data_IF_267652992197
#
_entry.id   IF_267652992197
#
_cell.length_a   1.000
_cell.length_b   1.000
_cell.length_c   1.000
_cell.angle_alpha   90.00
_cell.angle_beta   90.00
_cell.angle_gamma   90.00
#
_symmetry.space_group_name_H-M   'P 1'
#
loop_
_entity.id
_entity.type
_entity.pdbx_description
1 polymer ?
#
# COMPACT_ATOMS: atom_id res chain seq x y z
N UNK A 1 -0.75 5.91 42.95
CA UNK A 1 -1.31 5.63 41.48
C UNK A 1 -0.84 5.37 40.68
N UNK A 2 0.31 6.08 40.24
CA UNK A 2 1.37 5.40 39.16
C UNK A 2 2.46 4.52 39.77
N UNK A 3 3.01 4.36 40.96
CA UNK A 3 3.69 3.39 41.48
C UNK A 3 2.85 1.63 41.59
N UNK A 4 1.60 1.74 41.25
CA UNK A 4 0.64 1.21 41.48
C UNK A 4 0.35 -0.12 40.11
N UNK A 5 0.39 1.27 38.80
CA UNK A 5 0.11 0.86 37.67
C UNK A 5 1.65 0.47 37.15
N UNK A 6 2.84 0.88 37.37
CA UNK A 6 4.17 0.08 37.54
C UNK A 6 3.97 -1.12 38.11
N UNK A 7 3.90 -1.80 39.12
CA UNK A 7 3.67 -2.53 39.82
C UNK A 7 2.84 -3.82 39.07
N UNK A 8 1.45 -3.71 38.34
CA UNK A 8 0.61 -4.15 37.48
C UNK A 8 1.57 -4.46 36.49
N UNK A 9 2.03 -3.53 35.81
CA UNK A 9 2.73 -3.84 34.34
C UNK A 9 3.69 -4.47 34.65
N UNK A 10 4.13 -4.98 36.05
CA UNK A 10 6.22 -6.05 35.68
C UNK A 10 5.90 -6.89 36.40
N UNK A 11 4.41 -7.54 36.21
CA UNK A 11 3.63 -8.76 36.82
C UNK A 11 3.66 -10.17 35.27
N UNK A 12 3.41 -9.90 34.46
CA UNK A 12 2.90 -10.51 33.19
C UNK A 12 4.03 -10.55 32.00
N UNK A 13 4.68 -12.25 32.23
CA UNK A 13 5.81 -11.98 31.07
C UNK A 13 4.80 -12.74 30.00
N UNK A 14 5.49 -12.03 28.89
CA UNK A 14 4.72 -12.24 27.58
C UNK A 14 5.18 -13.53 27.22
N UNK A 15 4.25 -14.27 26.51
CA UNK A 15 4.63 -15.52 26.47
C UNK A 15 4.24 -15.70 24.79
N UNK A 16 5.09 -16.39 24.34
CA UNK A 16 5.68 -16.73 23.11
C UNK A 16 4.69 -18.55 22.79
N UNK A 17 3.86 -18.63 21.78
CA UNK A 17 2.81 -19.62 21.55
C UNK A 17 3.13 -20.05 20.40
N UNK A 18 3.08 -21.31 19.66
CA UNK A 18 3.80 -21.98 18.01
C UNK A 18 2.44 -23.09 18.14
N UNK A 19 1.82 -22.32 17.10
CA UNK A 19 0.83 -23.71 16.66
C UNK A 19 1.13 -24.37 15.17
N UNK A 20 0.61 -25.38 15.04
CA UNK A 20 0.39 -25.85 13.88
C UNK A 20 -0.51 -25.79 13.23
N UNK A 21 -1.17 -25.22 11.95
CA UNK A 21 -2.45 -25.06 11.92
C UNK A 21 -2.47 -25.90 10.40
N UNK A 22 -2.85 -27.43 10.40
CA UNK A 22 -3.21 -28.20 9.22
C UNK A 22 -3.17 -28.03 7.65
N UNK A 23 -4.55 -26.88 7.74
CA UNK A 23 -4.97 -26.69 6.94
C UNK A 23 -4.85 -24.85 6.57
N UNK A 24 -3.57 -24.11 6.90
CA UNK A 24 -3.18 -23.28 6.33
C UNK A 24 -2.32 -23.63 5.11
N UNK A 25 -2.72 -23.66 4.28
CA UNK A 25 -2.67 -23.91 2.71
C UNK A 25 -2.38 -22.31 2.43
N UNK A 26 -3.22 -21.37 2.51
CA UNK A 26 -2.58 -20.37 1.61
C UNK A 26 -3.21 -18.90 2.53
N UNK A 27 -3.03 -17.54 2.26
CA UNK A 27 -3.26 -16.18 2.95
C UNK A 27 -4.88 -16.55 3.53
N UNK A 28 -5.45 -17.19 2.95
CA UNK A 28 -6.97 -16.78 3.43
C UNK A 28 -7.28 -17.03 4.47
N UNK A 29 -6.59 -18.51 5.19
CA UNK A 29 -6.68 -19.28 6.28
C UNK A 29 -5.82 -17.98 7.47
N UNK A 30 -4.90 -17.52 6.88
CA UNK A 30 -4.04 -16.63 7.38
C UNK A 30 -4.61 -15.01 7.89
N UNK A 31 -6.15 -14.96 7.06
CA UNK A 31 -6.89 -14.04 7.33
C UNK A 31 -7.72 -14.15 8.61
N UNK A 32 -8.31 -15.34 7.92
CA UNK A 32 -9.68 -15.63 9.19
C UNK A 32 -8.92 -15.73 10.64
N UNK A 33 -7.59 -16.31 10.79
CA UNK A 33 -6.97 -16.86 11.93
C UNK A 33 -7.04 -14.69 12.49
N UNK A 34 -6.21 -13.94 11.75
CA UNK A 34 -6.34 -12.39 12.29
C UNK A 34 -7.62 -12.30 12.63
N UNK A 35 -8.15 -12.26 11.97
CA UNK A 35 -9.53 -11.86 12.38
C UNK A 35 -9.98 -12.30 13.63
N UNK A 36 -9.66 -13.54 14.01
CA UNK A 36 -9.96 -14.34 15.15
C UNK A 36 -9.47 -13.45 16.33
N UNK A 37 -8.51 -13.48 16.16
CA UNK A 37 -7.34 -13.35 16.99
C UNK A 37 -6.68 -12.11 17.52
N UNK A 38 -7.17 -11.33 15.99
CA UNK A 38 -6.70 -9.26 16.62
C UNK A 38 -7.65 -9.04 17.62
N UNK A 39 -9.07 -9.34 17.67
CA UNK A 39 -10.09 -9.04 18.73
C UNK A 39 -9.44 -9.72 20.16
N UNK A 40 -8.53 -10.30 20.58
CA UNK A 40 -8.33 -11.08 22.02
C UNK A 40 -7.39 -9.76 22.47
N UNK A 41 -7.85 -9.15 23.53
CA UNK A 41 -7.06 -8.00 24.47
C UNK A 41 -5.28 -8.16 24.34
N UNK A 42 -5.13 -9.77 24.87
CA UNK A 42 -4.29 -10.83 25.33
C UNK A 42 -3.11 -10.94 24.23
N UNK A 43 -3.36 -10.93 22.96
CA UNK A 43 -2.65 -10.98 21.87
C UNK A 43 -2.09 -9.90 21.48
N UNK A 44 -0.67 -9.37 21.33
CA UNK A 44 0.39 -8.62 21.11
C UNK A 44 0.55 -8.85 19.35
N UNK A 45 1.03 -10.17 19.13
CA UNK A 45 1.67 -9.98 17.95
C UNK A 45 0.99 -11.73 17.22
N UNK A 46 1.08 -11.78 15.79
CA UNK A 46 0.73 -12.72 15.05
C UNK A 46 1.84 -12.94 14.14
N UNK A 47 2.70 -13.63 14.42
CA UNK A 47 3.57 -14.49 13.05
C UNK A 47 3.18 -15.81 12.36
N UNK A 48 2.92 -15.41 10.51
CA UNK A 48 2.18 -16.64 10.10
C UNK A 48 3.55 -17.12 9.23
N UNK A 49 3.76 -18.79 9.29
CA UNK A 49 4.83 -19.15 8.44
C UNK A 49 3.92 -20.03 7.38
N UNK A 50 3.21 -19.53 6.34
CA UNK A 50 2.42 -20.41 5.69
C UNK A 50 2.68 -21.74 4.92
N UNK A 51 4.31 -21.41 4.51
CA UNK A 51 4.81 -22.89 4.02
C UNK A 51 5.27 -24.20 4.43
N UNK A 52 5.62 -23.47 6.45
CA UNK A 52 5.62 -24.60 7.16
C UNK A 52 4.17 -25.19 7.99
N UNK A 53 3.51 -24.30 7.75
CA UNK A 53 1.95 -24.21 8.32
C UNK A 53 2.04 -24.08 9.54
N UNK A 54 2.93 -22.56 10.19
CA UNK A 54 3.07 -22.81 11.47
C UNK A 54 2.25 -21.18 12.23
N UNK A 55 1.75 -21.21 12.81
CA UNK A 55 1.44 -19.57 13.50
C UNK A 55 2.41 -19.09 15.16
N UNK A 56 2.61 -18.81 15.01
CA UNK A 56 2.80 -18.25 16.46
C UNK A 56 2.35 -16.89 17.25
N UNK A 57 1.70 -16.90 17.98
CA UNK A 57 1.10 -15.85 18.66
C UNK A 57 2.24 -15.26 20.19
N UNK A 58 1.98 -13.91 20.25
CA UNK A 58 2.81 -13.69 20.99
C UNK A 58 1.63 -13.15 22.18
N UNK A 59 1.67 -12.90 23.57
CA UNK A 59 0.41 -12.97 23.96
C UNK A 59 1.07 -12.84 25.76
N UNK A 60 -0.35 -12.18 26.41
CA UNK A 60 0.11 -12.12 28.15
C UNK A 60 -1.01 -12.75 28.87
N UNK A 61 -1.05 -13.28 29.26
CA UNK A 61 -2.05 -14.50 30.16
C UNK A 61 -2.50 -15.46 29.38
N UNK A 62 -3.14 -15.98 29.56
CA UNK A 62 -4.23 -17.47 29.90
C UNK A 62 -4.35 -18.01 28.01
N UNK A 63 -3.71 -19.06 27.51
CA UNK A 63 -3.84 -19.22 26.39
C UNK A 63 -4.95 -19.88 25.90
N UNK A 64 -5.75 -20.22 27.18
CA UNK A 64 -7.58 -20.95 26.60
C UNK A 64 -8.46 -20.48 25.71
N UNK A 65 -8.30 -18.93 25.55
CA UNK A 65 -9.26 -18.13 24.72
C UNK A 65 -8.75 -17.95 23.39
N UNK A 66 -7.28 -18.28 23.28
CA UNK A 66 -6.56 -18.44 21.88
C UNK A 66 -6.77 -19.32 21.58
N UNK A 67 -6.74 -20.73 22.34
CA UNK A 67 -6.63 -22.12 21.80
C UNK A 67 -8.42 -22.10 21.14
N UNK A 68 -9.34 -22.08 22.03
CA UNK A 68 -10.70 -22.08 21.82
C UNK A 68 -11.11 -21.16 20.03
N UNK A 69 -10.34 -20.29 20.51
CA UNK A 69 -10.69 -19.35 18.52
C UNK A 69 -9.69 -20.17 17.09
N UNK A 70 -8.86 -20.56 17.76
CA UNK A 70 -8.30 -21.12 16.82
C UNK A 70 -9.30 -22.81 16.60
N UNK A 71 -9.23 -23.29 17.40
CA UNK A 71 -10.65 -24.73 17.48
C UNK A 71 -11.63 -24.44 16.42
N UNK A 72 -12.35 -23.06 16.90
CA UNK A 72 -13.62 -22.59 16.44
C UNK A 72 -13.52 -22.45 14.83
N UNK A 73 -12.54 -22.56 14.34
CA UNK A 73 -11.96 -22.23 13.08
C UNK A 73 -12.13 -23.75 12.13
N UNK A 74 -11.95 -24.89 12.65
CA UNK A 74 -11.65 -26.07 12.51
C UNK A 74 -10.45 -26.28 11.15
N UNK A 75 -9.26 -25.27 11.67
CA UNK A 75 -8.34 -25.67 10.64
C UNK A 75 -7.63 -26.72 11.37
N UNK A 76 -7.31 -27.27 12.10
CA UNK A 76 -6.83 -28.66 12.35
C UNK A 76 -5.40 -28.02 13.05
N UNK A 77 -5.64 -27.34 14.23
CA UNK A 77 -4.58 -26.84 14.99
C UNK A 77 -3.89 -27.89 16.49
N UNK A 78 -2.72 -27.93 16.25
CA UNK A 78 -1.64 -28.11 17.26
C UNK A 78 -0.79 -27.63 17.85
N UNK A 79 -0.81 -27.41 18.90
CA UNK A 79 -0.03 -26.94 20.51
C UNK A 79 1.25 -27.54 19.99
N UNK A 80 2.20 -26.20 19.24
CA UNK A 80 3.31 -26.96 18.93
C UNK A 80 4.85 -26.57 20.38
N UNK A 81 4.40 -26.08 20.67
CA UNK A 81 5.46 -24.98 21.98
C UNK A 81 4.76 -23.92 22.68
N UNK A 82 4.89 -23.77 23.82
CA UNK A 82 4.57 -22.36 24.40
C UNK A 82 5.76 -22.06 25.76
N UNK A 83 6.51 -21.10 25.30
CA UNK A 83 7.88 -20.14 25.92
C UNK A 83 7.28 -18.55 26.45
N UNK A 84 8.34 -18.91 27.88
CA UNK A 84 7.68 -17.60 28.64
C UNK A 84 9.11 -16.92 27.53
N UNK A 85 8.99 -15.40 26.39
CA UNK A 85 9.47 -14.62 26.10
C UNK A 85 10.29 -13.41 27.07
N UNK A 86 11.36 -12.66 26.43
CA UNK A 86 11.09 -11.56 27.17
C UNK A 86 10.95 -10.36 26.36
N UNK A 87 10.38 -9.45 26.82
CA UNK A 87 9.32 -8.23 25.97
C UNK A 87 10.35 -8.13 24.76
N UNK A 88 9.46 -8.80 23.49
CA UNK A 88 10.23 -8.80 22.41
C UNK A 88 9.66 -6.67 22.19
N UNK A 89 10.12 -5.78 21.84
CA UNK A 89 9.83 -4.61 21.55
C UNK A 89 9.81 -5.07 19.85
N UNK A 90 8.36 -4.78 19.48
CA UNK A 90 8.03 -4.80 18.51
C UNK A 90 7.96 -3.84 17.88
N UNK A 91 9.35 -3.24 17.74
CA UNK A 91 9.85 -1.98 16.81
C UNK A 91 9.61 -1.72 14.93
N UNK A 92 8.95 -3.02 14.54
CA UNK A 92 8.94 -3.49 13.48
C UNK A 92 7.38 -3.13 12.94
N UNK A 93 6.57 -2.95 13.58
CA UNK A 93 5.20 -2.09 13.36
C UNK A 93 5.40 -0.62 13.41
N UNK A 94 5.92 -0.24 14.06
CA UNK A 94 5.78 1.65 14.27
C UNK A 94 7.09 2.17 13.18
N UNK A 95 8.16 1.25 12.97
CA UNK A 95 9.22 1.47 11.79
C UNK A 95 8.47 1.29 10.71
N UNK A 96 7.91 0.07 10.57
CA UNK A 96 6.83 0.62 8.92
C UNK A 96 5.28 1.31 8.96
N UNK A 97 4.53 1.75 9.76
CA UNK A 97 3.50 2.94 10.03
C UNK A 97 4.36 3.88 9.90
N UNK A 98 5.87 4.34 9.85
CA UNK A 98 5.80 5.53 9.82
C UNK A 98 6.33 5.78 8.70
N UNK A 99 7.10 4.73 7.76
CA UNK A 99 7.08 4.82 6.55
C UNK A 99 6.17 4.78 5.83
N UNK A 100 4.99 3.97 5.61
CA UNK A 100 4.20 4.31 4.92
C UNK A 100 3.53 5.68 5.40
N UNK A 101 3.36 5.88 6.22
CA UNK A 101 3.04 7.61 6.74
C UNK A 101 3.74 8.69 5.52
N UNK A 102 5.14 8.26 5.66
CA UNK A 102 5.70 9.13 5.45
C UNK A 102 6.26 8.97 3.27
N UNK A 103 5.60 7.89 2.77
CA UNK A 103 5.37 7.32 1.75
C UNK A 103 4.42 7.98 0.99
N UNK A 104 3.07 7.97 1.92
CA UNK A 104 1.76 7.93 1.54
C UNK A 104 1.65 9.86 1.32
N UNK A 105 2.19 10.99 2.46
CA UNK A 105 2.52 12.04 2.39
C UNK A 105 2.86 12.60 0.89
N UNK A 106 4.64 12.15 0.33
CA UNK A 106 5.36 11.89 -0.23
C UNK A 106 4.29 11.89 -1.70
N UNK A 107 3.74 11.19 -1.37
CA UNK A 107 2.75 10.30 -3.15
C UNK A 107 1.67 11.64 -3.10
N UNK A 108 1.04 11.75 -1.85
CA UNK A 108 -0.14 12.93 -2.07
C UNK A 108 0.50 14.40 -2.77
N UNK A 109 1.47 15.07 -2.20
CA UNK A 109 2.45 16.24 -2.32
C UNK A 109 2.45 16.07 -3.66
N UNK A 110 3.14 15.05 -4.22
CA UNK A 110 3.56 14.76 -5.61
C UNK A 110 2.24 14.74 -6.65
N UNK A 111 1.50 14.23 -5.99
CA UNK A 111 -0.14 14.14 -6.72
C UNK A 111 -0.69 15.90 -6.74
N UNK A 112 -0.37 16.44 -5.86
CA UNK A 112 -0.92 17.60 -6.16
C UNK A 112 0.17 18.95 -6.86
N UNK A 113 1.25 18.55 -6.69
CA UNK A 113 2.36 19.74 -7.73
C UNK A 113 2.03 19.19 -8.80
N UNK A 114 2.30 17.64 -9.32
CA UNK A 114 2.23 17.39 -11.13
C UNK A 114 0.78 17.39 -11.46
N UNK A 115 -0.70 17.53 -10.42
CA UNK A 115 -1.75 17.55 -11.11
C UNK A 115 -1.92 19.40 -11.51
N UNK A 116 -1.65 20.32 -10.06
CA UNK A 116 -1.72 21.57 -10.72
C UNK A 116 -0.45 21.71 -11.84
N UNK A 117 0.54 21.26 -11.75
CA UNK A 117 1.41 21.78 -13.44
C UNK A 117 1.41 20.98 -14.34
N UNK A 118 0.56 19.57 -14.74
CA UNK A 118 0.18 19.53 -15.53
C UNK A 118 -1.00 19.89 -16.10
N UNK A 119 -2.23 20.78 -15.45
CA UNK A 119 -3.15 21.18 -16.19
C UNK A 119 -2.79 22.46 -16.70
N UNK A 120 -1.69 23.25 -16.00
CA UNK A 120 -1.10 24.44 -16.42
C UNK A 120 -0.35 24.30 -17.21
N UNK A 121 0.68 23.40 -17.75
CA UNK A 121 1.77 23.07 -18.78
C UNK A 121 0.50 22.39 -19.76
N UNK A 122 -0.58 22.25 -19.63
CA UNK A 122 -1.13 21.03 -20.66
C UNK A 122 -0.66 20.29 -20.94
N UNK A 123 0.00 19.23 -20.00
CA UNK A 123 0.95 17.81 -20.60
C UNK A 123 -0.39 17.14 -19.69
N UNK A 124 -0.43 15.87 -20.41
CA UNK A 124 -0.99 14.36 -20.39
C UNK A 124 -0.71 13.99 -19.28
N UNK A 125 0.48 13.54 -19.58
CA UNK A 125 1.26 12.66 -19.47
C UNK A 125 1.71 12.80 -17.64
N UNK A 126 1.73 14.41 -16.99
CA UNK A 126 2.04 15.03 -15.75
C UNK A 126 0.71 14.82 -15.19
N UNK A 127 -0.72 14.67 -15.82
CA UNK A 127 -2.00 14.39 -15.23
C UNK A 127 -2.63 12.91 -15.17
N UNK A 128 -1.87 12.49 -15.99
CA UNK A 128 -2.14 10.69 -15.69
C UNK A 128 -1.14 10.24 -14.65
N UNK A 129 0.29 10.51 -14.31
CA UNK A 129 1.51 10.67 -13.58
C UNK A 129 0.65 10.80 -11.92
N UNK A 130 -0.05 12.08 -12.18
CA UNK A 130 -0.43 12.69 -10.64
C UNK A 130 -1.65 11.59 -10.12
N UNK A 131 -2.47 11.02 -11.01
CA UNK A 131 -3.81 10.58 -10.65
C UNK A 131 -3.07 8.78 -10.28
N UNK A 132 -1.92 8.31 -10.94
CA UNK A 132 -1.20 7.08 -10.66
C UNK A 132 -0.85 7.50 -8.87
N UNK A 133 -0.22 8.89 -8.92
CA UNK A 133 0.32 8.72 -7.24
C UNK A 133 -0.96 8.87 -6.51
N UNK A 134 -2.01 9.53 -6.87
CA UNK A 134 -3.16 9.39 -5.99
C UNK A 134 -3.69 7.81 -5.37
N UNK A 135 -3.68 7.20 -6.71
CA UNK A 135 -4.25 5.71 -6.37
C UNK A 135 -3.11 5.21 -5.45
N UNK A 136 -1.51 5.13 -5.79
CA UNK A 136 -1.04 4.83 -4.66
C UNK A 136 -1.03 5.33 -3.02
N UNK A 137 -1.67 6.79 -3.22
CA UNK A 137 -1.74 7.28 -2.02
C UNK A 137 -3.36 6.66 -1.01
N UNK A 138 -4.11 6.56 -2.06
CA UNK A 138 -4.99 5.56 -1.54
C UNK A 138 -5.01 4.29 -0.43
N UNK A 139 -4.12 3.40 -1.62
CA UNK A 139 -3.57 1.74 -1.03
C UNK A 139 -2.31 2.29 -0.22
N UNK A 140 -1.89 3.07 0.31
CA UNK A 140 -1.21 3.34 1.12
C UNK A 140 -1.91 3.77 2.58
N UNK A 141 -3.05 4.35 2.39
CA UNK A 141 -4.16 4.94 3.15
C UNK A 141 -4.50 3.72 3.91
N UNK A 142 -4.94 2.99 2.89
CA UNK A 142 -6.06 2.09 3.55
C UNK A 142 -4.77 0.80 3.78
N UNK A 143 -3.62 0.60 3.67
CA UNK A 143 -2.73 -0.28 4.38
C UNK A 143 -2.39 0.35 6.28
N UNK A 144 -2.44 1.67 5.81
CA UNK A 144 -2.26 2.56 7.46
C UNK A 144 -3.69 2.03 8.19
N UNK A 145 -5.02 1.79 7.32
CA UNK A 145 -6.54 1.89 8.14
C UNK A 145 -6.64 -0.06 8.20
N UNK A 146 -5.93 -0.28 7.63
CA UNK A 146 -6.10 -1.97 7.99
C UNK A 146 -5.77 -2.54 9.59
N UNK A 147 -4.72 -1.37 10.46
CA UNK A 147 -4.07 -1.96 11.42
C UNK A 147 -5.41 -0.66 12.40
N UNK A 148 -6.18 -1.66 12.59
CA UNK A 148 -7.11 -1.48 13.76
C UNK A 148 -8.44 -1.15 13.38
N UNK A 149 -8.87 -1.34 12.16
CA UNK A 149 -10.22 -0.69 11.12
C UNK A 149 -10.78 -1.81 11.14
N UNK A 150 -12.43 -1.90 10.80
CA UNK A 150 -13.30 -3.42 10.76
C UNK A 150 -13.28 -3.74 9.06
N UNK A 151 -13.27 -4.76 9.25
CA UNK A 151 -12.99 -5.09 7.39
C UNK A 151 -14.16 -4.31 6.61
N UNK A 152 -15.51 -4.51 6.84
CA UNK A 152 -16.05 -3.67 5.93
C UNK A 152 -15.92 -2.19 5.81
N UNK A 153 -15.25 -1.68 6.51
CA UNK A 153 -15.00 0.03 6.72
C UNK A 153 -13.80 -0.03 5.42
N UNK A 154 -13.06 -1.15 6.09
CA UNK A 154 -11.95 -1.30 4.61
C UNK A 154 -12.27 -1.23 3.15
N UNK A 155 -13.11 -2.60 3.17
CA UNK A 155 -13.70 -2.46 1.83
C UNK A 155 -14.61 -1.79 0.94
N UNK A 156 -15.21 -0.94 1.99
CA UNK A 156 -16.10 0.17 1.44
C UNK A 156 -15.27 1.61 1.16
N UNK A 157 -14.09 1.95 1.55
CA UNK A 157 -13.33 2.66 1.43
C UNK A 157 -12.08 2.34 0.12
N UNK A 158 -11.75 1.34 0.02
CA UNK A 158 -11.35 1.02 -1.06
C UNK A 158 -11.98 0.89 -2.08
N UNK A 159 -13.34 -0.17 -2.24
CA UNK A 159 -14.18 0.66 -3.26
C UNK A 159 -14.22 1.89 -3.67
N UNK A 160 -14.85 3.28 -2.88
CA UNK A 160 -14.87 4.51 -3.01
C UNK A 160 -13.99 4.80 -3.97
N UNK A 161 -12.68 4.30 -3.56
CA UNK A 161 -11.62 4.86 -4.11
C UNK A 161 -10.75 4.30 -5.25
N UNK A 162 -11.13 2.80 -5.73
CA UNK A 162 -11.22 2.70 -7.13
C UNK A 162 -12.16 2.84 -7.89
N UNK A 163 -13.65 2.75 -7.59
CA UNK A 163 -14.37 3.63 -8.71
C UNK A 163 -14.05 5.31 -8.91
N UNK A 164 -13.61 6.15 -7.83
CA UNK A 164 -13.44 7.28 -7.87
C UNK A 164 -12.05 7.90 -9.21
N UNK A 165 -11.03 6.45 -8.57
CA UNK A 165 -10.00 6.71 -10.08
C UNK A 165 -10.31 5.96 -11.49
N UNK A 166 -11.31 5.16 -11.34
CA UNK A 166 -11.67 4.72 -12.39
C UNK A 166 -12.29 5.92 -13.60
N UNK A 167 -13.49 6.71 -12.72
CA UNK A 167 -14.10 7.92 -13.05
C UNK A 167 -13.10 8.74 -13.51
N UNK A 168 -12.29 9.47 -12.54
CA UNK A 168 -11.03 10.50 -13.14
C UNK A 168 -9.94 9.80 -14.71
N UNK A 169 -9.54 9.28 -14.05
CA UNK A 169 -8.91 8.31 -15.69
C UNK A 169 -9.64 8.07 -16.59
N UNK A 170 -10.73 7.56 -16.53
CA UNK A 170 -11.97 7.67 -17.89
C UNK A 170 -11.91 8.84 -18.27
N UNK A 171 -12.67 9.66 -17.19
CA UNK A 171 -12.21 11.65 -18.19
C UNK A 171 -11.10 12.19 -18.53
N UNK A 172 -9.89 11.73 -17.95
CA UNK A 172 -8.83 11.70 -18.29
C UNK A 172 -8.25 11.51 -19.97
N UNK A 173 -8.57 9.57 -20.02
CA UNK A 173 -8.36 9.43 -21.62
C UNK A 173 -9.38 10.29 -22.64
N UNK A 174 -10.70 10.55 -22.25
CA UNK A 174 -11.86 11.11 -22.97
C UNK A 174 -10.93 12.67 -23.38
N UNK A 175 -9.77 13.21 -22.32
CA UNK A 175 -9.44 14.24 -22.79
C UNK A 175 -8.03 14.53 -23.67
N UNK A 176 -7.61 13.33 -23.52
CA UNK A 176 -6.33 12.32 -24.22
C UNK A 176 -6.69 12.60 -26.07
N UNK A 177 -7.88 11.69 -25.98
CA UNK A 177 -8.71 11.55 -27.19
C UNK A 177 -9.35 12.99 -27.81
N UNK A 178 -9.80 13.29 -27.23
CA UNK A 178 -10.21 15.51 -27.81
C UNK A 178 -8.82 16.01 -28.09
N UNK A 179 -7.76 15.94 -27.54
CA UNK A 179 -6.77 16.77 -27.78
C UNK A 179 -5.93 16.02 -28.79
N UNK A 180 -6.08 14.66 -28.90
CA UNK A 180 -5.40 13.89 -30.08
C UNK A 180 -5.90 13.84 -31.58
N UNK A 181 -7.26 14.75 -31.46
CA UNK A 181 -8.03 14.82 -32.98
C UNK A 181 -7.94 16.35 -32.67
N UNK A 182 -7.77 16.99 -31.76
CA UNK A 182 -7.82 18.58 -32.07
C UNK A 182 -6.93 19.10 -32.43
N UNK A 183 -6.18 20.59 -32.70
CA UNK A 183 -4.85 21.16 -32.62
C UNK A 183 -5.06 21.95 -31.32
N UNK A 184 -4.65 21.12 -30.25
CA UNK A 184 -4.55 21.79 -28.68
C UNK A 184 -2.78 22.08 -28.68
N UNK A 185 -2.54 23.03 -27.98
CA UNK A 185 -1.05 23.99 -27.82
C UNK A 185 -0.26 23.13 -27.10
N UNK A 186 1.00 22.99 -27.86
CA UNK A 186 2.15 22.51 -27.15
C UNK A 186 2.15 22.15 -25.60
N UNK A 187 2.32 21.36 -24.71
CA UNK A 187 2.86 21.07 -23.33
C UNK A 187 3.92 21.98 -23.41
N UNK A 188 4.02 22.45 -22.05
CA UNK A 188 5.77 22.92 -21.80
C UNK A 188 6.59 21.90 -21.53
N UNK A 189 7.00 21.31 -21.77
CA UNK A 189 8.45 20.32 -21.72
C UNK A 189 9.48 20.91 -20.65
N UNK A 190 9.38 22.09 -20.59
CA UNK A 190 10.58 22.50 -19.56
C UNK A 190 9.58 21.83 -18.02
N UNK A 191 8.69 22.25 -18.00
CA UNK A 191 7.94 21.75 -16.62
C UNK A 191 7.96 20.19 -16.62
N UNK A 192 7.40 19.99 -17.77
CA UNK A 192 7.57 18.15 -17.44
C UNK A 192 8.99 17.84 -16.97
N UNK A 193 9.71 17.96 -17.70
CA UNK A 193 10.96 17.75 -17.44
C UNK A 193 11.80 18.04 -15.67
N UNK A 194 11.34 19.21 -15.33
CA UNK A 194 11.57 19.79 -13.86
C UNK A 194 10.79 18.83 -12.78
N UNK A 195 9.42 18.57 -13.01
CA UNK A 195 8.28 18.22 -12.32
C UNK A 195 8.54 16.53 -12.15
N UNK A 196 8.69 16.04 -13.29
CA UNK A 196 8.90 14.41 -13.05
C UNK A 196 10.26 13.88 -12.94
N UNK A 197 11.54 14.93 -12.86
CA UNK A 197 12.63 14.89 -12.51
C UNK A 197 12.77 14.98 -10.92
N UNK A 198 11.90 16.02 -10.29
CA UNK A 198 11.81 15.67 -8.79
C UNK A 198 11.09 14.67 -8.49
N UNK A 199 9.61 14.41 -9.20
CA UNK A 199 9.20 13.20 -8.65
C UNK A 199 9.79 11.36 -8.99
N UNK A 200 10.47 11.61 -9.65
CA UNK A 200 11.79 10.63 -9.73
C UNK A 200 12.72 10.44 -8.65
N UNK A 201 13.23 11.36 -8.44
CA UNK A 201 13.88 11.43 -6.94
C UNK A 201 13.28 10.68 -5.53
N UNK A 202 12.23 11.89 -5.58
CA UNK A 202 11.03 11.27 -4.51
C UNK A 202 10.61 9.67 -4.41
N UNK A 203 10.64 9.87 -5.48
CA UNK A 203 10.06 7.68 -5.91
C UNK A 203 11.58 6.75 -5.30
N UNK A 204 12.40 7.33 -5.98
CA UNK A 204 13.37 6.18 -5.67
C UNK A 204 13.90 6.79 -4.22
N UNK A 205 13.76 7.98 -3.60
CA UNK A 205 13.69 7.52 -2.00
C UNK A 205 13.01 7.05 -1.46
N UNK A 206 11.78 6.96 -1.72
CA UNK A 206 10.74 6.12 -1.06
C UNK A 206 11.18 4.71 -1.42
N UNK A 207 11.17 4.66 -2.80
CA UNK A 207 12.06 2.95 -2.89
C UNK A 207 13.17 2.60 -2.18
N UNK A 208 14.36 3.40 -2.29
CA UNK A 208 15.30 3.29 -0.96
C UNK A 208 15.06 2.93 0.13
N UNK A 209 13.80 3.98 0.50
CA UNK A 209 13.47 3.68 2.61
C UNK A 209 12.77 2.28 2.22
N UNK A 210 11.63 1.82 1.44
CA UNK A 210 11.34 0.58 1.63
C UNK A 210 12.59 -0.84 0.99
N UNK A 211 13.32 -0.55 0.61
CA UNK A 211 14.66 -1.66 0.29
C UNK A 211 15.59 -1.86 1.74
N UNK A 212 15.51 -0.39 2.50
CA UNK A 212 16.42 -0.13 3.50
C UNK A 212 15.19 -0.99 5.02
N UNK A 213 13.53 -1.01 4.73
CA UNK A 213 13.43 -1.80 6.36
C UNK A 213 13.01 -3.50 5.90
N UNK A 214 13.93 -4.28 4.57
CA UNK A 214 13.63 -5.72 4.83
C UNK A 214 12.46 -6.24 5.15
N UNK A 215 11.15 -5.33 4.97
CA UNK A 215 10.31 -6.09 5.16
C UNK A 215 9.58 -7.04 4.41
N UNK A 216 9.54 -8.32 4.87
CA UNK A 216 9.13 -9.37 3.93
C UNK A 216 7.66 -9.41 3.79
N UNK A 217 6.77 -8.44 4.80
CA UNK A 217 5.09 -8.54 4.58
C UNK A 217 4.66 -7.94 2.99
N UNK A 218 3.66 -8.73 2.75
CA UNK A 218 3.09 -8.78 1.54
C UNK A 218 2.57 -7.21 1.11
N UNK A 219 2.02 -6.50 2.37
CA UNK A 219 1.99 -5.37 1.88
C UNK A 219 3.01 -4.44 1.65
N UNK A 220 4.32 -4.21 2.20
CA UNK A 220 5.30 -3.57 2.20
C UNK A 220 5.73 -4.09 0.51
N UNK A 221 5.93 -5.33 0.01
CA UNK A 221 6.41 -6.09 -0.77
C UNK A 221 5.37 -5.27 -2.00
N UNK A 222 4.52 -5.02 -1.99
CA UNK A 222 3.14 -4.56 -3.27
C UNK A 222 3.39 -2.89 -3.30
N UNK A 223 4.20 -1.96 -1.90
CA UNK A 223 4.71 -0.94 -1.88
C UNK A 223 5.45 -0.57 -2.63
N UNK A 224 6.88 -1.28 -2.13
CA UNK A 224 7.47 -1.33 -3.64
C UNK A 224 7.77 -1.23 -5.18
N UNK A 225 6.68 -2.53 -5.39
CA UNK A 225 6.16 -2.82 -6.91
C UNK A 225 5.81 -1.16 -6.99
N UNK A 226 4.53 -0.80 -6.49
CA UNK A 226 4.28 0.42 -6.63
C UNK A 226 5.28 1.57 -7.01
N UNK A 227 5.66 1.68 -5.98
CA UNK A 227 7.03 2.95 -6.34
C UNK A 227 7.88 2.51 -7.46
N UNK A 228 8.11 1.38 -7.29
CA UNK A 228 9.29 0.89 -8.66
C UNK A 228 8.85 1.04 -10.25
N UNK A 229 7.13 1.42 -10.25
CA UNK A 229 6.09 1.64 -11.55
C UNK A 229 6.40 2.95 -11.44
N UNK A 230 5.92 3.89 -10.37
CA UNK A 230 6.26 5.22 -10.47
C UNK A 230 7.51 6.29 -11.13
N UNK A 231 8.70 5.11 -11.11
CA UNK A 231 9.87 5.37 -11.24
C UNK A 231 9.91 5.32 -12.90
N UNK A 232 8.96 4.15 -13.57
CA UNK A 232 9.48 4.21 -14.91
C UNK A 232 7.99 5.11 -15.51
N UNK A 233 7.41 5.33 -15.13
CA UNK A 233 6.26 6.03 -15.39
C UNK A 233 6.56 7.70 -15.38
N UNK A 234 7.72 8.48 -14.95
CA UNK A 234 8.47 9.50 -14.50
C UNK A 234 9.42 9.44 -15.66
N UNK A 235 10.09 8.16 -15.63
CA UNK A 235 10.92 8.24 -16.66
C UNK A 235 10.70 8.35 -17.90
N UNK A 236 9.74 7.91 -18.03
CA UNK A 236 8.17 7.68 -19.65
C UNK A 236 8.17 9.22 -20.01
N UNK A 237 7.67 9.98 -18.74
CA UNK A 237 7.23 11.76 -19.23
C UNK A 237 8.43 12.03 -19.08
N UNK A 238 9.42 11.99 -18.54
CA UNK A 238 11.00 12.93 -19.33
C UNK A 238 11.07 12.20 -20.00
N UNK A 239 11.37 11.20 -20.66
CA UNK A 239 11.05 10.71 -22.41
C UNK A 239 10.55 11.57 -23.49
N UNK A 240 8.90 11.48 -23.00
CA UNK A 240 8.06 12.04 -23.98
C UNK A 240 8.15 13.58 -23.76
N UNK A 241 8.71 14.29 -22.44
CA UNK A 241 8.95 15.66 -22.40
C UNK A 241 9.87 16.50 -23.78
N UNK A 242 11.11 15.61 -24.06
CA UNK A 242 12.20 15.58 -24.49
C UNK A 242 11.95 15.34 -26.64
N UNK A 243 10.90 14.37 -26.52
CA UNK A 243 10.16 13.88 -27.96
C UNK A 243 9.36 15.08 -28.25
N UNK A 244 8.69 15.45 -27.11
CA UNK A 244 7.85 16.68 -27.33
C UNK A 244 8.54 17.95 -27.78
N UNK A 245 9.78 18.58 -27.53
CA UNK A 245 10.46 19.11 -27.66
C UNK A 245 11.76 19.09 -29.14
N UNK A 246 11.94 17.80 -29.48
CA UNK A 246 12.30 17.47 -30.62
C UNK A 246 11.31 17.49 -31.47
N UNK A 247 10.16 16.76 -31.93
CA UNK A 247 9.41 16.55 -32.83
C UNK A 247 8.49 18.04 -32.77
N UNK A 248 8.73 19.00 -32.11
CA UNK A 248 7.54 19.74 -32.37
C UNK A 248 6.08 19.57 -31.92
N UNK A 249 5.86 18.30 -31.76
CA UNK A 249 4.46 17.80 -31.28
C UNK A 249 4.03 17.88 -29.73
N UNK A 250 2.92 17.50 -29.45
CA UNK A 250 1.85 17.06 -28.22
C UNK A 250 1.64 15.90 -28.29
N UNK A 251 2.15 14.93 -29.58
CA UNK A 251 1.43 13.62 -29.38
C UNK A 251 2.23 12.42 -28.76
N UNK A 252 3.57 12.93 -28.27
CA UNK A 252 4.80 11.93 -27.37
C UNK A 252 3.98 12.29 -26.42
N UNK A 253 3.24 13.34 -25.32
CA UNK A 253 2.71 13.29 -24.24
C UNK A 253 1.26 12.88 -24.05
N UNK A 254 1.01 12.76 -24.81
CA UNK A 254 -0.54 12.21 -25.53
C UNK A 254 -0.97 10.93 -25.30
N UNK A 255 0.59 10.14 -25.90
CA UNK A 255 0.71 8.91 -26.19
C UNK A 255 0.94 8.25 -24.45
N UNK A 256 1.86 8.59 -24.08
CA UNK A 256 2.48 8.85 -22.49
C UNK A 256 1.65 8.68 -21.51
N UNK A 257 0.75 9.97 -21.44
CA UNK A 257 -0.64 9.81 -20.68
C UNK A 257 -1.58 8.76 -20.94
N UNK A 258 -1.77 8.18 -22.26
CA UNK A 258 -2.80 6.71 -22.65
C UNK A 258 -2.64 6.00 -22.16
N UNK A 259 -1.15 5.66 -22.07
CA UNK A 259 -0.32 4.47 -21.03
C UNK A 259 -0.40 4.54 -19.94
N UNK A 260 -0.39 5.42 -19.57
CA UNK A 260 -0.37 5.56 -18.18
C UNK A 260 -1.69 5.58 -17.33
N UNK A 261 -2.80 6.55 -17.71
CA UNK A 261 -3.92 6.27 -17.92
C UNK A 261 -4.78 4.43 -17.92
N UNK A 262 -4.10 3.90 -18.87
CA UNK A 262 -4.58 2.39 -18.77
C UNK A 262 -4.22 1.61 -17.68
N UNK A 263 -3.28 2.44 -17.18
CA UNK A 263 -2.46 1.56 -16.19
C UNK A 263 -3.16 1.95 -14.57
N UNK A 264 -3.56 2.85 -14.75
CA UNK A 264 -4.12 3.42 -13.31
C UNK A 264 -5.59 3.15 -13.45
N UNK A 265 -6.44 2.55 -14.68
CA UNK A 265 -7.64 1.71 -15.05
C UNK A 265 -7.52 0.05 -13.99
N UNK A 266 -6.32 0.08 -14.98
CA UNK A 266 -5.95 -1.44 -14.19
C UNK A 266 -5.71 -1.74 -12.85
N UNK A 267 -4.71 -0.65 -12.29
CA UNK A 267 -4.60 -0.56 -10.53
C UNK A 267 -6.03 -0.75 -10.02
N UNK A 268 -6.67 0.45 -10.09
CA UNK A 268 -8.12 0.56 -9.94
C UNK A 268 -8.97 -0.68 -9.64
N UNK A 269 -9.18 -1.29 -10.88
CA UNK A 269 -9.34 -2.84 -11.49
C UNK A 269 -8.97 -3.94 -10.16
N UNK A 270 -7.54 -3.71 -10.01
CA UNK A 270 -6.92 -5.02 -9.24
C UNK A 270 -7.47 -4.24 -7.86
N UNK A 271 -7.62 -3.06 -7.35
CA UNK A 271 -8.87 -2.59 -6.02
C UNK A 271 -9.57 -3.20 -5.56
N UNK A 272 -10.52 -2.85 -6.70
CA UNK A 272 -11.92 -3.34 -6.69
C UNK A 272 -12.40 -5.12 -6.70
N UNK A 273 -11.12 -5.75 -7.25
CA UNK A 273 -11.52 -7.38 -7.22
C UNK A 273 -10.95 -7.61 -5.67
N UNK A 274 -10.14 -7.24 -5.07
CA UNK A 274 -9.49 -7.33 -3.56
C UNK A 274 -10.45 -7.10 -2.89
N UNK A 275 -11.67 -6.44 -3.00
CA UNK A 275 -12.75 -5.43 -2.18
C UNK A 275 -13.81 -6.68 -1.94
N UNK A 276 -14.17 -7.87 -3.34
CA UNK A 276 -15.11 -8.10 -3.66
C UNK A 276 -15.36 -9.54 -3.13
N UNK A 277 -14.39 -10.25 -2.07
CA UNK A 277 -14.01 -11.43 -1.37
C UNK A 277 -14.04 -10.96 0.17
#
# INVERSE_FOLDING_TARGET
>A
RLLFLEYIKKGRNMEKTTFEIKKMDCPCEENLLRMKLDVIEEVKNLEFDIPNRKLTVYHIGNISEIESSINDLKLGDTLLSSETTEEVEFKEESGQRKLLWTVLAINFAFFLIEMSTGIISKSMGLVADSLDMLADSFVYGISLLAVGGTIARKNNVSKLAGYFQILLAFIGFIEIVRRFLGDDKMPDFWTMIIVSTFALIANGICLYLFMKSKSEESHMQASMIFTSNDIIINFGVIVSAVLVSVLNSNKPDLIVGAIVFVLVIYGAIRILRLTRN
#
